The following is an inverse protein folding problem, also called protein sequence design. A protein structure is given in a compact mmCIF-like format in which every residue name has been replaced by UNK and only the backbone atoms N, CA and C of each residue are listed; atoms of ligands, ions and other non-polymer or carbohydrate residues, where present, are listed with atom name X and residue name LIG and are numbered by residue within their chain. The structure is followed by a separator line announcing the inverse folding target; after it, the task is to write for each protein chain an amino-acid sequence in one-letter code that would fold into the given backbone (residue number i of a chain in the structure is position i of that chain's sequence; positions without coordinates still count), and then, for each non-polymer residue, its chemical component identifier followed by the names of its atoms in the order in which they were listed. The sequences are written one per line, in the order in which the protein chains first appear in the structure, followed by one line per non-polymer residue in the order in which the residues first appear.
data_IF_009954062682
#
_entry.id   IF_009954062682
#
_cell.length_a   1.000
_cell.length_b   1.000
_cell.length_c   1.000
_cell.angle_alpha   90.00
_cell.angle_beta   90.00
_cell.angle_gamma   90.00
#
_symmetry.space_group_name_H-M   'P 1'
#
loop_
_entity.id
_entity.type
_entity.pdbx_description
1 polymer ?
#
# COMPACT_ATOMS: atom_id res chain seq x y z
N UNK A 1 -26.68 -11.25 24.89
CA UNK A 1 -25.62 -11.04 25.72
C UNK A 1 -23.97 -11.90 25.53
N UNK A 2 -24.12 -13.22 25.12
CA UNK A 2 -22.96 -13.63 24.87
C UNK A 2 -22.21 -13.14 23.27
N UNK A 3 -22.95 -13.47 22.47
CA UNK A 3 -22.91 -12.92 20.96
C UNK A 3 -22.31 -11.73 20.86
N UNK A 4 -22.94 -10.55 21.88
CA UNK A 4 -22.40 -8.90 21.74
C UNK A 4 -20.74 -8.76 22.39
N UNK A 5 -20.63 -9.69 23.47
CA UNK A 5 -19.20 -9.76 24.32
C UNK A 5 -18.22 -10.68 23.50
N UNK A 6 -18.91 -11.38 22.48
CA UNK A 6 -17.90 -12.28 21.21
C UNK A 6 -17.35 -11.09 19.96
N UNK A 7 -18.32 -10.70 19.75
CA UNK A 7 -18.09 -9.19 18.86
C UNK A 7 -17.13 -8.71 19.31
N UNK A 8 -17.85 -7.58 20.56
CA UNK A 8 -16.84 -6.36 21.11
C UNK A 8 -15.32 -7.37 21.47
N UNK A 9 -14.83 -8.65 21.89
CA UNK A 9 -13.77 -8.87 22.10
C UNK A 9 -12.94 -9.01 20.92
N UNK A 10 -13.74 -9.23 19.75
CA UNK A 10 -13.25 -9.80 18.64
C UNK A 10 -12.89 -8.55 17.78
N UNK A 11 -13.56 -7.51 17.98
CA UNK A 11 -13.10 -5.81 17.73
C UNK A 11 -11.94 -5.07 18.19
N UNK A 12 -12.00 -5.44 19.92
CA UNK A 12 -10.71 -4.90 20.69
C UNK A 12 -9.41 -5.79 20.17
N UNK A 13 -9.55 -7.07 20.06
CA UNK A 13 -7.87 -7.64 19.40
C UNK A 13 -8.22 -7.16 17.96
N UNK A 14 -9.00 -6.91 17.04
CA UNK A 14 -8.63 -6.36 15.71
C UNK A 14 -7.73 -4.71 15.63
N UNK A 15 -8.55 -4.17 16.78
CA UNK A 15 -7.42 -2.94 16.86
C UNK A 15 -6.44 -3.10 17.31
N UNK A 16 -6.21 -3.59 18.62
CA UNK A 16 -4.83 -4.11 19.18
C UNK A 16 -4.13 -4.75 18.35
N UNK A 17 -4.41 -5.72 17.67
CA UNK A 17 -3.45 -6.20 16.53
C UNK A 17 -3.54 -5.36 14.94
N UNK A 18 -4.32 -3.77 14.78
CA UNK A 18 -3.91 -3.04 13.70
C UNK A 18 -2.80 -2.17 14.52
N UNK A 19 -3.10 -1.64 15.89
CA UNK A 19 -1.94 -0.79 16.81
C UNK A 19 -1.03 -1.78 16.85
N UNK A 20 -0.52 -2.73 17.10
CA UNK A 20 0.48 -3.40 16.86
C UNK A 20 1.20 -3.64 15.20
N UNK A 21 0.65 -3.71 14.29
CA UNK A 21 0.73 -3.32 12.92
C UNK A 21 1.31 -2.38 12.54
N UNK A 22 0.35 -1.25 12.95
CA UNK A 22 1.04 0.43 12.79
C UNK A 22 2.34 0.64 13.52
N UNK A 23 2.73 0.35 14.63
CA UNK A 23 3.79 0.28 15.47
C UNK A 23 4.80 -0.51 14.86
N UNK A 24 5.03 -1.74 14.07
CA UNK A 24 5.69 -2.33 13.70
C UNK A 24 6.26 -1.76 12.42
N UNK A 25 5.22 -1.56 11.18
CA UNK A 25 5.87 -0.77 9.94
C UNK A 25 5.42 0.50 9.60
N UNK A 26 5.83 1.60 10.53
CA UNK A 26 5.30 3.09 10.37
C UNK A 26 5.41 3.60 8.81
N UNK A 27 6.49 3.25 8.39
CA UNK A 27 7.05 4.21 7.32
C UNK A 27 6.22 3.82 5.93
N UNK A 28 5.99 2.19 6.14
CA UNK A 28 5.08 1.57 5.29
C UNK A 28 3.68 2.01 5.40
N UNK A 29 3.14 2.03 6.06
CA UNK A 29 1.62 2.99 6.65
C UNK A 29 1.67 4.12 5.97
N UNK A 30 2.42 5.19 6.53
CA UNK A 30 2.77 6.60 6.06
C UNK A 30 2.54 6.59 4.84
N UNK A 31 3.59 5.78 4.19
CA UNK A 31 3.58 5.61 2.67
C UNK A 31 2.38 5.65 2.02
N UNK A 32 1.62 4.54 2.49
CA UNK A 32 0.10 4.03 2.03
C UNK A 32 -0.71 5.54 1.68
N UNK A 33 -0.71 5.78 3.57
CA UNK A 33 -1.48 6.83 3.48
C UNK A 33 -1.17 8.18 2.51
N UNK A 34 -0.16 8.59 2.35
CA UNK A 34 0.37 10.00 1.35
C UNK A 34 -0.04 9.18 0.02
N UNK A 35 0.62 7.70 -0.27
CA UNK A 35 -0.34 7.59 -1.83
C UNK A 35 -2.01 7.51 -1.92
N UNK A 36 -2.38 7.39 -1.26
CA UNK A 36 -3.87 7.63 -1.03
C UNK A 36 -4.49 9.02 -0.85
N UNK A 37 -3.56 9.96 -0.24
CA UNK A 37 -4.24 11.38 -0.32
C UNK A 37 -3.53 11.63 -1.73
N UNK A 38 -2.49 11.80 -2.54
CA UNK A 38 -2.08 11.99 -3.54
C UNK A 38 -2.96 11.25 -4.60
N UNK A 39 -3.76 10.12 -4.43
CA UNK A 39 -4.61 9.64 -5.32
C UNK A 39 -5.75 10.33 -5.40
N UNK A 40 -6.44 11.05 -4.54
CA UNK A 40 -6.91 12.02 -4.14
C UNK A 40 -7.10 13.33 -5.00
N UNK A 41 -5.91 13.97 -4.28
CA UNK A 41 -5.46 15.13 -5.00
C UNK A 41 -5.25 15.07 -6.44
N UNK A 42 -5.26 13.96 -7.47
CA UNK A 42 -5.14 13.94 -8.32
C UNK A 42 -6.08 13.95 -8.74
N UNK A 43 -7.29 12.77 -8.35
CA UNK A 43 -8.74 12.48 -9.07
C UNK A 43 -9.71 14.63 -8.40
N UNK A 44 -9.10 14.91 -8.27
CA UNK A 44 -9.54 16.23 -7.66
C UNK A 44 -9.28 17.35 -8.82
N UNK A 45 -7.69 16.99 -9.19
CA UNK A 45 -7.42 18.39 -9.85
C UNK A 45 -7.36 17.90 -11.04
N UNK A 46 -7.95 16.53 -11.76
CA UNK A 46 -8.10 16.47 -12.86
C UNK A 46 -9.51 16.65 -13.33
N UNK A 47 -10.03 17.12 -12.74
CA UNK A 47 -11.69 18.33 -13.19
C UNK A 47 -11.19 19.85 -13.62
N UNK A 48 -9.83 20.14 -13.29
CA UNK A 48 -9.32 21.25 -13.22
C UNK A 48 -8.54 21.66 -14.74
N UNK A 49 -8.61 20.94 -15.65
CA UNK A 49 -7.69 20.51 -16.53
C UNK A 49 -6.05 21.15 -16.72
N UNK A 50 -5.54 21.24 -15.80
CA UNK A 50 -4.18 21.64 -15.72
C UNK A 50 -3.33 20.44 -16.10
N UNK A 51 -2.90 19.94 -17.01
CA UNK A 51 -2.30 18.55 -17.26
C UNK A 51 -0.96 18.48 -16.77
N UNK A 52 -0.21 19.96 -16.92
CA UNK A 52 1.50 19.74 -16.30
C UNK A 52 1.94 18.99 -15.04
N UNK A 53 0.49 20.06 -14.01
CA UNK A 53 0.93 19.71 -12.94
C UNK A 53 0.10 17.97 -12.47
N UNK A 54 -0.86 17.67 -13.19
CA UNK A 54 -0.98 16.06 -13.18
C UNK A 54 -0.46 15.03 -13.27
N UNK A 55 0.24 15.39 -14.61
CA UNK A 55 1.84 14.81 -14.85
C UNK A 55 2.72 14.41 -13.46
N UNK A 56 3.04 15.94 -13.21
CA UNK A 56 4.14 15.44 -12.21
C UNK A 56 3.54 14.89 -11.05
N UNK A 57 2.12 14.94 -10.72
CA UNK A 57 1.50 14.38 -9.29
C UNK A 57 1.49 12.88 -9.58
N UNK A 58 0.79 12.75 -10.97
CA UNK A 58 0.98 10.91 -11.61
C UNK A 58 2.18 10.46 -11.07
N UNK A 59 3.24 11.21 -11.31
CA UNK A 59 5.05 10.49 -11.30
C UNK A 59 4.95 10.39 -9.70
N UNK A 60 5.09 11.34 -8.77
CA UNK A 60 5.18 11.24 -7.68
C UNK A 60 4.11 10.15 -6.85
N UNK A 61 3.55 10.22 -7.17
CA UNK A 61 2.34 8.98 -6.89
C UNK A 61 3.03 7.98 -7.09
N UNK A 62 3.61 7.26 -8.14
CA UNK A 62 4.15 6.38 -8.90
C UNK A 62 5.42 5.93 -7.91
N UNK A 63 6.38 6.70 -7.67
CA UNK A 63 7.35 6.42 -7.02
C UNK A 63 6.50 5.95 -5.21
N UNK A 64 5.98 6.97 -4.96
CA UNK A 64 5.82 6.45 -3.28
C UNK A 64 4.80 5.30 -3.47
N UNK A 65 4.20 4.56 -4.71
CA UNK A 65 3.67 3.56 -4.42
C UNK A 65 4.55 2.54 -4.24
N UNK A 66 5.71 2.89 -5.43
CA UNK A 66 6.99 1.63 -5.21
C UNK A 66 7.87 1.79 -3.85
N UNK A 67 7.64 2.68 -3.49
CA UNK A 67 8.37 2.78 -1.77
C UNK A 67 7.64 1.98 -0.98
N UNK A 68 6.48 1.27 -1.31
CA UNK A 68 5.47 0.91 -0.45
C UNK A 68 6.51 -0.76 -0.20
N UNK A 69 6.75 -1.61 -1.48
CA UNK A 69 7.23 -2.83 -1.27
C UNK A 69 8.31 -2.69 -0.80
N UNK A 70 9.61 -1.96 -1.41
CA UNK A 70 10.91 -1.42 -0.81
C UNK A 70 10.71 -1.24 0.87
N UNK A 71 10.03 -0.46 1.08
CA UNK A 71 10.06 -0.31 2.73
C UNK A 71 9.68 -1.62 3.32
N UNK A 72 9.02 -2.43 2.94
CA UNK A 72 8.40 -3.58 3.27
C UNK A 72 10.05 -4.54 3.43
N UNK A 73 10.22 -4.42 2.05
CA UNK A 73 11.71 -5.72 1.94
C UNK A 73 13.02 -4.96 3.09
N UNK A 74 13.15 -3.50 2.98
CA UNK A 74 14.02 -3.14 4.03
C UNK A 74 13.51 -3.33 5.49
N UNK A 75 12.78 -2.92 5.68
CA UNK A 75 11.66 -3.61 7.01
C UNK A 75 12.53 -5.21 7.48
N UNK A 76 12.04 -5.81 6.69
CA UNK A 76 12.07 -7.13 6.69
C UNK A 76 13.58 -7.50 6.60
N UNK A 77 14.54 -7.37 6.14
CA UNK A 77 15.90 -7.37 6.02
C UNK A 77 16.42 -7.11 7.02
N UNK A 78 16.39 -5.90 7.48
CA UNK A 78 16.67 -5.66 9.19
C UNK A 78 16.12 -6.49 10.20
N UNK A 79 15.18 -6.73 10.56
CA UNK A 79 14.42 -7.60 11.29
C UNK A 79 15.14 -8.79 11.21
N UNK A 80 15.73 -9.38 10.23
CA UNK A 80 16.30 -10.66 10.39
C UNK A 80 17.91 -10.49 10.71
N UNK A 81 18.54 -9.56 10.37
CA UNK A 81 20.09 -9.18 10.75
C UNK A 81 20.06 -9.10 12.21
N UNK A 82 20.55 -9.99 13.30
CA UNK A 82 20.64 -10.65 14.63
C UNK A 82 21.29 -9.39 15.36
N UNK A 83 21.97 -8.50 14.79
CA UNK A 83 22.69 -7.71 15.62
C UNK A 83 22.64 -6.12 14.96
N UNK A 84 21.23 -6.20 14.52
CA UNK A 84 21.42 -4.43 13.79
C UNK A 84 21.70 -3.37 15.01
N UNK A 85 21.84 -2.23 14.54
CA UNK A 85 21.89 -0.68 15.54
C UNK A 85 20.95 -0.18 14.76
N UNK A 86 20.32 0.63 15.31
CA UNK A 86 18.53 1.73 14.70
C UNK A 86 19.35 2.39 13.49
N UNK A 87 20.74 2.97 13.62
CA UNK A 87 21.42 3.72 12.15
C UNK A 87 21.29 2.87 11.40
N UNK A 88 21.66 1.50 11.26
CA UNK A 88 21.58 0.84 10.05
C UNK A 88 20.18 1.01 9.77
N UNK A 89 19.11 0.90 10.19
CA UNK A 89 17.95 0.70 9.72
C UNK A 89 18.11 1.92 8.73
N UNK A 90 18.29 3.13 9.15
CA UNK A 90 18.17 4.60 8.48
C UNK A 90 18.94 4.54 7.78
N UNK A 91 19.96 3.94 7.65
CA UNK A 91 20.74 3.89 6.44
C UNK A 91 20.21 2.99 4.88
N UNK A 92 19.80 1.92 5.14
CA UNK A 92 18.69 1.22 4.54
C UNK A 92 17.42 1.86 4.09
N UNK A 93 16.98 2.77 4.92
CA UNK A 93 15.84 3.14 4.29
C UNK A 93 16.75 4.68 3.32
N UNK A 94 17.40 5.33 3.76
CA UNK A 94 17.95 6.64 3.00
C UNK A 94 18.74 5.82 1.57
N UNK A 95 19.83 4.55 1.44
CA UNK A 95 19.54 3.82 0.40
C UNK A 95 18.30 3.84 -0.59
N UNK A 96 17.44 2.96 -0.33
CA UNK A 96 15.96 2.82 -0.42
C UNK A 96 16.02 4.21 -1.46
N UNK A 97 15.39 5.07 -0.69
CA UNK A 97 14.73 6.78 -1.08
C UNK A 97 15.89 7.29 -2.56
N UNK A 98 17.29 6.65 -2.30
CA UNK A 98 18.26 7.42 -3.27
C UNK A 98 17.66 6.66 -4.52
N UNK A 99 17.89 5.12 -3.89
CA UNK A 99 17.29 4.77 -5.50
C UNK A 99 15.77 4.59 -5.86
N UNK A 100 15.17 4.89 -5.12
CA UNK A 100 13.67 5.68 -5.85
C UNK A 100 13.91 7.12 -6.54
N UNK A 101 14.99 8.00 -6.17
CA UNK A 101 15.13 8.97 -6.81
C UNK A 101 15.84 8.94 -7.99
N UNK A 102 16.65 8.30 -7.99
CA UNK A 102 17.65 7.88 -9.42
C UNK A 102 16.46 7.35 -10.11
N UNK A 103 15.36 6.05 -9.68
CA UNK A 103 14.42 5.48 -10.71
C UNK A 103 13.59 6.74 -11.54
N UNK A 104 12.84 7.76 -10.12
CA UNK A 104 12.42 8.90 -10.68
C UNK A 104 12.91 9.33 -12.15
N UNK A 105 14.39 9.66 -11.96
CA UNK A 105 15.23 10.72 -13.06
C UNK A 105 15.53 10.36 -14.29
N UNK A 106 15.76 8.50 -14.02
CA UNK A 106 16.38 7.66 -15.20
C UNK A 106 15.12 7.18 -16.15
N UNK A 107 13.96 6.78 -15.52
CA UNK A 107 12.87 5.96 -15.91
C UNK A 107 11.37 6.48 -15.92
N UNK A 108 11.00 7.56 -15.46
CA UNK A 108 10.14 8.19 -14.96
C UNK A 108 9.97 9.31 -16.12
N UNK A 109 10.78 10.12 -16.46
CA UNK A 109 10.85 11.28 -17.58
C UNK A 109 9.38 11.44 -18.27
N UNK A 110 9.05 10.34 -18.79
CA UNK A 110 7.99 10.55 -19.93
C UNK A 110 6.89 8.77 -19.30
N UNK A 111 6.06 9.36 -19.62
CA UNK A 111 4.34 8.26 -18.96
C UNK A 111 4.41 7.74 -20.33
N UNK A 112 5.53 6.60 -20.77
CA UNK A 112 5.19 6.22 -21.99
C UNK A 112 4.73 4.49 -21.86
N UNK A 113 4.26 3.40 -22.65
CA UNK A 113 3.96 2.06 -22.57
C UNK A 113 5.15 1.52 -21.85
N UNK A 114 6.32 1.78 -22.72
CA UNK A 114 7.63 1.53 -21.86
C UNK A 114 7.95 1.57 -20.70
N UNK A 115 7.93 2.80 -19.99
CA UNK A 115 7.95 3.14 -18.84
C UNK A 115 7.03 2.69 -17.66
N UNK A 116 5.77 2.26 -18.09
CA UNK A 116 4.09 1.67 -17.38
C UNK A 116 4.99 0.42 -17.30
N UNK A 117 5.29 -0.28 -18.63
CA UNK A 117 5.94 -1.89 -17.95
C UNK A 117 7.43 -2.26 -17.23
N UNK A 118 7.92 -1.19 -17.69
CA UNK A 118 8.73 -0.95 -16.61
C UNK A 118 9.14 -1.33 -15.22
N UNK A 119 7.95 -0.01 -14.94
CA UNK A 119 7.59 0.16 -13.01
C UNK A 119 6.65 -0.94 -12.80
N UNK A 120 5.45 -1.92 -13.91
CA UNK A 120 5.30 -3.33 -13.09
C UNK A 120 6.08 -4.11 -12.82
N UNK A 121 7.08 -4.53 -14.07
CA UNK A 121 8.04 -5.18 -14.12
C UNK A 121 8.78 -5.15 -12.25
N UNK A 122 9.76 -3.97 -12.38
CA UNK A 122 10.41 -3.40 -10.82
C UNK A 122 9.19 -3.63 -9.67
N UNK A 123 7.95 -3.18 -9.82
CA UNK A 123 7.31 -3.60 -8.58
C UNK A 123 7.00 -5.40 -8.72
N UNK A 124 6.68 -5.82 -9.72
CA UNK A 124 6.84 -7.71 -9.26
C UNK A 124 7.87 -7.98 -8.68
N UNK A 125 9.28 -7.39 -9.27
CA UNK A 125 10.60 -7.72 -8.72
C UNK A 125 10.96 -7.42 -7.07
N UNK A 126 9.96 -6.57 -6.60
CA UNK A 126 10.17 -5.87 -5.22
C UNK A 126 9.02 -6.94 -4.55
N UNK A 127 8.23 -7.11 -4.38
CA UNK A 127 7.12 -8.14 -3.88
C UNK A 127 7.76 -9.76 -4.14
N UNK A 128 8.62 -10.22 -5.15
CA UNK A 128 9.06 -11.31 -4.89
C UNK A 128 10.15 -11.23 -4.41
N UNK A 129 11.38 -10.18 -4.15
CA UNK A 129 12.16 -9.95 -3.82
C UNK A 129 11.24 -10.00 -2.11
N UNK A 130 10.44 -9.42 -1.93
CA UNK A 130 9.94 -9.45 -0.32
C UNK A 130 9.29 -10.62 0.29
N UNK A 131 9.16 -11.45 -0.93
CA UNK A 131 8.55 -13.35 -0.52
C UNK A 131 9.83 -13.75 -0.43
N UNK A 132 11.08 -13.46 -1.34
CA UNK A 132 12.29 -14.52 -0.88
C UNK A 132 13.15 -14.01 0.57
N UNK A 133 13.07 -12.84 0.46
CA UNK A 133 13.96 -12.51 2.31
C UNK A 133 14.11 -13.46 3.16
N UNK A 134 13.10 -13.73 3.60
CA UNK A 134 13.19 -14.75 4.60
C UNK A 134 13.66 -15.99 3.71
N UNK A 135 13.64 -16.44 3.10
CA UNK A 135 14.35 -17.81 2.55
C UNK A 135 15.68 -17.69 2.66
N UNK A 136 16.66 -16.87 2.39
CA UNK A 136 17.67 -16.62 2.39
C UNK A 136 18.39 -16.93 4.19
N UNK A 137 17.48 -16.70 5.26
CA UNK A 137 17.47 -16.98 6.52
C UNK A 137 16.96 -18.06 7.26
N UNK A 138 16.33 -18.54 6.71
CA UNK A 138 16.00 -19.48 7.10
C UNK A 138 15.38 -20.57 6.22
N UNK A 139 15.20 -21.62 5.80
CA UNK A 139 14.56 -22.59 4.31
C UNK A 139 13.50 -22.84 5.33
N UNK A 140 13.61 -23.76 6.51
CA UNK A 140 12.95 -24.62 6.82
C UNK A 140 11.22 -24.02 6.97
N UNK A 141 11.40 -22.91 7.17
CA UNK A 141 9.69 -22.25 7.54
C UNK A 141 9.34 -21.90 6.10
N UNK A 142 10.01 -21.28 4.81
CA UNK A 142 9.76 -20.30 4.00
C UNK A 142 8.24 -21.01 3.02
N UNK A 143 8.18 -22.28 3.10
CA UNK A 143 6.84 -22.34 2.84
C UNK A 143 5.63 -22.42 3.84
N UNK A 144 5.86 -22.12 4.93
CA UNK A 144 4.47 -21.83 5.87
C UNK A 144 4.57 -20.05 5.73
N UNK A 145 5.46 -19.66 5.63
CA UNK A 145 5.43 -18.38 5.38
C UNK A 145 5.16 -17.82 4.24
N UNK A 146 5.39 -18.13 3.25
CA UNK A 146 4.53 -17.55 2.08
C UNK A 146 3.41 -18.15 1.65
N UNK A 147 2.82 -19.26 1.86
CA UNK A 147 1.72 -19.73 2.21
C UNK A 147 0.50 -18.67 3.30
N UNK A 148 0.93 -18.16 4.39
CA UNK A 148 0.80 -17.26 5.22
C UNK A 148 0.18 -15.65 4.80
N UNK A 149 1.32 -15.43 4.07
CA UNK A 149 1.17 -14.08 2.86
C UNK A 149 0.02 -13.86 1.74
N UNK A 150 -0.15 -15.30 1.07
CA UNK A 150 -1.08 -15.33 0.15
C UNK A 150 -1.96 -15.44 0.90
N UNK A 151 -2.44 -16.24 1.81
CA UNK A 151 -3.82 -15.99 2.50
C UNK A 151 -4.47 -14.94 3.08
N UNK A 152 -3.33 -14.42 4.24
CA UNK A 152 -3.71 -12.50 4.16
C UNK A 152 -4.18 -11.70 2.86
N UNK A 153 -2.84 -11.75 1.66
CA UNK A 153 -3.59 -11.00 1.05
C UNK A 153 -4.85 -11.45 -0.02
N UNK A 154 -5.19 -12.53 0.17
CA UNK A 154 -6.77 -12.86 -0.57
C UNK A 154 -7.84 -12.68 0.95
N UNK A 155 -7.43 -12.64 1.97
CA UNK A 155 -8.71 -12.49 2.98
C UNK A 155 -8.74 -10.70 2.79
N UNK A 156 -7.65 -10.12 2.79
CA UNK A 156 -7.46 -8.45 2.87
C UNK A 156 -8.37 -8.00 1.76
N UNK A 157 -8.18 -8.44 0.16
CA UNK A 157 -8.88 -8.26 -0.70
C UNK A 157 -10.44 -8.90 -1.00
N UNK A 158 -10.54 -9.56 -0.18
CA UNK A 158 -11.82 -10.49 -0.02
C UNK A 158 -12.78 -8.76 0.77
N UNK A 159 -11.90 -8.61 2.10
CA UNK A 159 -12.46 -7.19 3.01
C UNK A 159 -12.41 -6.50 2.06
N UNK A 160 -12.15 -5.38 1.43
CA UNK A 160 -11.71 -4.78 0.81
C UNK A 160 -12.75 -4.57 -0.29
N UNK A 161 -13.01 -5.20 -0.73
CA UNK A 161 -14.09 -5.56 -2.00
C UNK A 161 -15.63 -5.99 -1.17
N UNK A 162 -15.75 -6.83 -0.10
CA UNK A 162 -16.98 -6.32 0.63
C UNK A 162 -17.39 -4.40 1.21
N UNK A 163 -16.19 -3.93 1.48
CA UNK A 163 -16.47 -2.89 2.19
C UNK A 163 -16.82 -1.58 0.72
N UNK A 164 -16.06 -2.08 -0.10
CA UNK A 164 -16.29 -1.22 -1.57
C UNK A 164 -17.75 -1.41 -1.64
N UNK A 165 -18.32 -2.50 -2.38
CA UNK A 165 -19.58 -2.86 -2.53
C UNK A 165 -20.97 -2.13 -1.49
N UNK A 166 -20.36 -2.60 0.05
CA UNK A 166 -21.19 -1.59 0.82
C UNK A 166 -21.19 -0.39 1.05
N UNK A 167 -20.74 0.17 0.74
CA UNK A 167 -20.10 1.58 0.60
C UNK A 167 -20.97 2.41 -0.87
N UNK A 168 -21.06 1.95 -1.76
CA UNK A 168 -21.36 1.70 -3.38
C UNK A 168 -22.60 1.48 -3.28
N UNK A 169 -23.60 0.55 -2.60
CA UNK A 169 -24.59 0.27 -2.13
C UNK A 169 -25.45 1.32 -1.25
N UNK A 170 -24.53 1.60 -0.11
CA UNK A 170 -25.46 3.07 0.19
C UNK A 170 -25.02 4.26 -0.68
N UNK A 171 -24.32 4.53 -1.02
CA UNK A 171 -24.16 6.03 -2.13
C UNK A 171 -25.56 5.64 -3.17
N UNK A 172 -25.79 4.36 -3.53
CA UNK A 172 -26.60 4.07 -4.47
C UNK A 172 -28.31 4.07 -3.92
N UNK A 173 -28.23 3.65 -2.87
CA UNK A 173 -29.57 4.42 -1.91
C UNK A 173 -29.49 5.57 -1.75
N UNK A 174 -28.31 6.35 -1.27
CA UNK A 174 -28.89 7.69 -0.87
C UNK A 174 -29.12 7.85 -2.41
N UNK A 175 -28.44 8.26 -3.39
CA UNK A 175 -28.76 8.89 -4.21
C UNK A 175 -30.15 8.83 -5.11
N UNK A 176 -30.78 7.30 -5.04
CA UNK A 176 -31.84 7.15 -5.36
C UNK A 176 -33.15 7.16 -4.67
N UNK A 177 -33.15 7.15 -3.39
CA UNK A 177 -34.14 7.10 -2.44
C UNK A 177 -34.34 8.86 -2.00
N UNK A 178 -33.13 9.29 -2.28
CA UNK A 178 -33.23 10.83 -0.85
C UNK A 178 -32.94 11.26 -2.40
N UNK A 179 -33.26 11.26 -3.49
CA UNK A 179 -32.86 12.55 -4.88
C UNK A 179 -31.99 12.91 -4.82
N UNK A 180 -30.72 12.97 -4.16
CA UNK A 180 -29.41 13.78 -3.49
C UNK A 180 -28.65 13.41 -4.83
N UNK A 181 -28.69 14.13 -5.70
CA UNK A 181 -27.39 13.95 -6.70
C UNK A 181 -26.23 13.68 -6.32
N UNK A 182 -25.75 12.76 -5.89
CA UNK A 182 -24.37 11.93 -5.52
C UNK A 182 -23.36 12.55 -6.68
N UNK A 183 -22.83 13.79 -7.01
CA UNK A 183 -21.76 13.02 -7.72
C UNK A 183 -20.68 12.11 -8.52
N UNK A 184 -20.93 11.92 -9.40
CA UNK A 184 -20.09 10.30 -9.95
C UNK A 184 -18.91 10.53 -9.15
N UNK A 185 -17.96 11.41 -9.26
CA UNK A 185 -16.88 11.38 -8.79
C UNK A 185 -16.74 10.80 -7.32
N UNK A 186 -17.53 10.51 -6.11
CA UNK A 186 -17.86 10.02 -4.95
C UNK A 186 -17.35 8.65 -4.60
N UNK A 187 -18.07 7.95 -5.74
CA UNK A 187 -17.70 6.74 -6.39
C UNK A 187 -16.60 6.20 -6.17
N UNK A 188 -15.57 6.81 -6.61
CA UNK A 188 -14.41 6.31 -6.87
C UNK A 188 -13.34 6.76 -5.84
N UNK A 189 -14.07 7.27 -4.66
CA UNK A 189 -13.24 8.01 -3.14
C UNK A 189 -13.19 6.35 -2.23
#
# INVERSE_FOLDING_TARGET
RRIIMKITRAFKDAVVSLYRSLKRFPVTILLSALVAAMLIVVNELQATHNTSVIEILNRVTLILALGIPLSLCVKLLFERKSDSKVYELIIYYVAGALILLLYYFFFLQELNMVSITRYVAVSLALYLGFLFIPYFFKKEQFEMYTIKIFISFFITVIYSAVLYMGLSAILFTIDKLLSVHVAGKVYYY
#
